data_IF_311159619506
#
_entry.id   IF_311159619506
#
_cell.length_a   1.000
_cell.length_b   1.000
_cell.length_c   1.000
_cell.angle_alpha   90.00
_cell.angle_beta   90.00
_cell.angle_gamma   90.00
#
_symmetry.space_group_name_H-M   'P 1'
#
loop_
_entity.id
_entity.type
_entity.pdbx_description
1 polymer ?
#
# COMPACT_ATOMS: atom_id res chain seq x y z
N UNK A 1 42.83 45.70 -35.71
CA UNK A 1 42.73 45.38 -34.64
C UNK A 1 41.12 43.97 -34.76
N UNK A 2 41.29 42.68 -35.07
CA UNK A 2 40.56 41.74 -35.37
C UNK A 2 39.42 41.78 -33.24
N UNK A 3 38.48 41.73 -33.27
CA UNK A 3 37.53 41.54 -32.03
C UNK A 3 37.28 39.78 -32.49
N UNK A 4 37.99 39.27 -31.40
CA UNK A 4 37.47 37.87 -31.33
C UNK A 4 37.04 37.64 -30.25
N UNK A 5 35.26 37.16 -30.65
CA UNK A 5 34.62 36.77 -29.96
C UNK A 5 34.91 35.55 -29.36
N UNK A 6 35.21 35.31 -28.07
CA UNK A 6 35.09 34.34 -27.49
C UNK A 6 33.70 34.20 -26.76
N UNK A 7 33.48 32.58 -28.21
CA UNK A 7 31.99 32.23 -27.27
C UNK A 7 31.94 31.93 -26.26
N UNK A 8 32.01 32.42 -25.09
CA UNK A 8 31.34 31.23 -23.97
C UNK A 8 30.30 30.41 -24.26
N UNK A 9 30.43 29.48 -24.28
CA UNK A 9 29.48 28.28 -24.04
C UNK A 9 28.83 28.50 -23.03
N UNK A 10 27.52 28.16 -23.01
CA UNK A 10 26.52 28.75 -21.80
C UNK A 10 26.85 27.37 -20.88
N UNK A 11 27.09 27.31 -19.64
CA UNK A 11 27.65 26.17 -18.55
C UNK A 11 25.86 25.19 -18.88
N UNK A 12 24.80 24.98 -19.56
CA UNK A 12 23.86 24.36 -19.66
C UNK A 12 23.73 23.14 -19.83
N UNK A 13 24.72 22.60 -20.62
CA UNK A 13 25.27 21.43 -21.24
C UNK A 13 25.69 20.45 -20.32
N UNK A 14 26.45 20.74 -19.42
CA UNK A 14 27.00 20.55 -17.80
C UNK A 14 25.83 19.97 -17.34
N UNK A 15 25.02 20.54 -17.03
CA UNK A 15 24.04 20.45 -15.86
C UNK A 15 23.01 19.48 -16.21
N UNK A 16 22.70 19.05 -17.52
CA UNK A 16 21.70 18.32 -18.02
C UNK A 16 22.14 16.73 -18.04
N UNK A 17 23.53 16.67 -18.56
CA UNK A 17 24.61 15.32 -18.46
C UNK A 17 24.46 14.63 -16.96
N UNK A 18 25.33 15.78 -16.37
CA UNK A 18 25.23 15.40 -15.25
C UNK A 18 23.75 14.80 -13.96
N UNK A 19 22.97 15.27 -14.07
CA UNK A 19 21.91 15.24 -13.61
C UNK A 19 21.14 13.92 -14.72
N UNK A 20 21.23 13.19 -15.86
CA UNK A 20 21.16 11.76 -16.40
C UNK A 20 21.75 10.73 -15.59
N UNK A 21 23.43 11.09 -15.77
CA UNK A 21 24.69 10.13 -15.35
C UNK A 21 24.58 9.91 -13.64
N UNK A 22 24.01 11.20 -13.13
CA UNK A 22 22.76 10.85 -11.45
C UNK A 22 21.73 9.94 -11.55
N UNK A 23 21.29 10.24 -12.56
CA UNK A 23 20.04 9.74 -12.15
C UNK A 23 20.30 8.06 -13.30
N UNK A 24 20.89 8.23 -13.97
CA UNK A 24 20.89 6.57 -14.16
C UNK A 24 21.95 5.73 -13.52
N UNK A 25 22.61 6.12 -12.41
CA UNK A 25 24.06 5.43 -11.59
C UNK A 25 22.97 5.10 -10.42
N UNK A 26 22.28 6.41 -9.80
CA UNK A 26 21.31 6.15 -8.61
C UNK A 26 20.13 6.36 -8.63
N UNK A 27 19.21 6.02 -9.98
CA UNK A 27 17.75 5.98 -9.86
C UNK A 27 17.20 4.82 -9.06
N UNK A 28 17.88 3.59 -9.55
CA UNK A 28 17.14 2.26 -9.03
C UNK A 28 17.65 2.02 -7.86
N UNK A 29 18.30 2.88 -7.14
CA UNK A 29 18.38 2.95 -5.72
C UNK A 29 17.30 3.70 -5.19
N UNK A 30 17.29 4.97 -5.61
CA UNK A 30 16.63 5.77 -5.29
C UNK A 30 14.86 5.57 -5.12
N UNK A 31 14.86 4.70 -6.41
CA UNK A 31 13.37 3.96 -6.30
C UNK A 31 12.96 3.14 -5.73
N UNK A 32 14.23 2.16 -5.61
CA UNK A 32 13.75 1.13 -4.03
C UNK A 32 13.56 1.84 -2.94
N UNK A 33 14.52 3.06 -2.44
CA UNK A 33 13.62 3.86 -1.45
C UNK A 33 12.51 4.10 -1.02
N UNK A 34 12.07 4.90 -2.03
CA UNK A 34 10.62 5.45 -2.34
C UNK A 34 9.92 4.07 -2.15
N UNK A 35 9.94 2.89 -2.92
CA UNK A 35 8.81 1.98 -3.23
C UNK A 35 7.99 1.71 -2.38
N UNK A 36 8.20 1.59 -0.69
CA UNK A 36 7.80 0.91 0.06
C UNK A 36 6.84 2.03 0.46
N UNK A 37 7.50 3.37 0.27
CA UNK A 37 6.58 4.33 0.82
C UNK A 37 4.82 4.34 -0.25
N UNK A 38 5.58 4.03 -1.77
CA UNK A 38 4.22 4.51 -2.72
C UNK A 38 3.44 2.82 -2.70
N UNK A 39 4.40 2.11 -2.06
CA UNK A 39 3.35 0.73 -1.87
C UNK A 39 2.21 0.65 -0.87
N UNK A 40 2.84 1.43 0.06
CA UNK A 40 1.84 0.88 1.60
C UNK A 40 0.75 2.43 1.38
N UNK A 41 0.86 3.54 0.86
CA UNK A 41 0.18 4.83 0.33
C UNK A 41 -1.00 3.84 -0.89
N UNK A 42 -0.40 3.20 -1.57
CA UNK A 42 -1.34 2.57 -2.53
C UNK A 42 -2.31 1.45 -1.52
N UNK A 43 -1.56 0.64 -1.15
CA UNK A 43 -2.22 -0.35 0.01
C UNK A 43 -3.74 0.50 1.01
N UNK A 44 -2.88 1.55 1.48
CA UNK A 44 -3.64 2.03 2.33
C UNK A 44 -4.92 2.58 1.80
N UNK A 45 -5.12 3.15 0.37
CA UNK A 45 -5.89 4.07 -0.34
C UNK A 45 -7.09 2.80 -0.78
N UNK A 46 -6.86 2.07 -0.97
CA UNK A 46 -7.59 0.40 -1.62
C UNK A 46 -8.45 0.32 -0.19
N UNK A 47 -7.09 0.15 1.00
CA UNK A 47 -8.24 -0.05 2.31
C UNK A 47 -9.31 0.98 2.42
N UNK A 48 -9.25 1.93 2.13
CA UNK A 48 -10.28 3.21 2.49
C UNK A 48 -11.39 2.76 1.25
N UNK A 49 -10.94 2.61 0.07
CA UNK A 49 -11.57 2.63 -1.22
C UNK A 49 -12.33 1.12 -0.88
N UNK A 50 -12.19 0.02 0.14
CA UNK A 50 -12.95 -1.19 0.07
C UNK A 50 -14.01 -0.41 1.34
N UNK A 51 -13.45 -0.09 2.01
CA UNK A 51 -14.80 0.36 3.10
C UNK A 51 -15.66 1.22 2.75
N UNK A 52 -15.44 2.16 1.90
CA UNK A 52 -16.56 3.09 1.23
C UNK A 52 -17.59 2.53 0.54
N UNK A 53 -16.98 1.39 0.23
CA UNK A 53 -17.91 0.23 -1.66
C UNK A 53 -18.72 -0.42 -0.63
N UNK A 54 -18.23 -0.90 0.36
CA UNK A 54 -18.48 -1.97 1.64
C UNK A 54 -19.65 -1.30 1.89
N UNK A 55 -19.51 -0.01 2.57
CA UNK A 55 -20.73 0.57 3.59
C UNK A 55 -21.54 1.28 2.72
N UNK A 56 -21.56 1.10 1.58
CA UNK A 56 -22.73 1.35 0.44
C UNK A 56 -23.60 -0.08 0.62
N UNK A 57 -23.01 -0.81 0.36
CA UNK A 57 -23.78 -2.07 0.51
C UNK A 57 -24.52 -2.38 1.93
N UNK A 58 -23.74 -2.12 2.92
CA UNK A 58 -24.44 -2.10 4.03
C UNK A 58 -25.64 -0.84 4.26
N UNK A 59 -25.85 -0.24 3.58
CA UNK A 59 -26.81 0.56 3.78
C UNK A 59 -28.09 0.18 4.22
N UNK A 60 -28.95 1.00 5.64
CA UNK A 60 -30.21 0.24 5.97
C UNK A 60 -31.36 -0.36 4.95
N UNK A 61 -31.23 1.03 3.83
CA UNK A 61 -32.41 0.81 2.80
C UNK A 61 -32.12 -0.03 1.62
N UNK A 62 -31.20 -0.34 1.77
CA UNK A 62 -30.53 -1.76 0.59
C UNK A 62 -30.45 -3.01 1.23
N UNK A 63 -30.18 -3.10 2.70
CA UNK A 63 -30.02 -4.45 2.81
C UNK A 63 -30.35 -5.59 2.37
N UNK A 64 -31.79 -5.85 2.65
CA UNK A 64 -32.71 -6.53 2.12
C UNK A 64 -32.30 -6.92 0.64
N UNK A 65 -32.00 -6.40 -0.02
CA UNK A 65 -31.84 -6.26 -1.52
C UNK A 65 -30.61 -6.78 -1.54
N UNK A 66 -29.53 -6.08 -0.78
CA UNK A 66 -28.40 -6.69 -1.26
C UNK A 66 -27.95 -8.48 -0.06
N UNK A 67 -28.56 -8.66 0.13
CA UNK A 67 -28.26 -10.48 0.88
C UNK A 67 -28.30 -11.39 -0.14
N UNK A 68 -28.85 -11.10 -1.26
CA UNK A 68 -29.72 -12.17 -2.18
C UNK A 68 -28.22 -12.38 -2.70
N UNK A 69 -27.66 -10.73 -3.40
CA UNK A 69 -26.30 -10.80 -4.50
C UNK A 69 -24.85 -10.54 -3.70
N UNK A 70 -24.80 -10.49 -2.43
CA UNK A 70 -23.45 -10.14 -1.54
C UNK A 70 -22.32 -11.45 -1.49
N UNK A 71 -23.52 -12.76 -1.58
CA UNK A 71 -22.09 -13.68 -1.26
C UNK A 71 -21.62 -13.38 -2.83
N UNK A 72 -22.20 -13.54 -3.69
CA UNK A 72 -21.63 -13.97 -5.62
C UNK A 72 -20.41 -12.95 -5.74
N UNK A 73 -21.50 -11.29 -5.47
CA UNK A 73 -20.71 -10.34 -5.31
C UNK A 73 -19.50 -10.33 -4.50
N UNK A 74 -19.60 -10.76 -3.54
CA UNK A 74 -18.31 -10.73 -2.76
C UNK A 74 -17.45 -11.43 -2.93
N UNK A 75 -17.34 -12.33 -3.15
CA UNK A 75 -16.48 -14.08 -3.52
C UNK A 75 -16.23 -13.11 -5.11
N UNK A 76 -16.46 -12.25 -5.92
CA UNK A 76 -15.57 -12.19 -7.00
C UNK A 76 -14.73 -11.00 -6.38
N UNK A 77 -15.58 -9.58 -5.99
CA UNK A 77 -14.92 -9.24 -5.11
C UNK A 77 -13.59 -9.37 -4.37
N UNK A 78 -13.38 -10.04 -3.59
CA UNK A 78 -12.44 -10.35 -2.77
C UNK A 78 -11.59 -11.30 -3.50
N UNK A 79 -11.74 -11.99 -4.49
CA UNK A 79 -10.78 -12.47 -5.19
C UNK A 79 -9.81 -12.18 -5.84
N UNK A 80 -10.21 -10.85 -6.41
CA UNK A 80 -9.70 -9.68 -7.28
C UNK A 80 -8.71 -9.14 -6.39
N UNK A 81 -9.42 -8.63 -5.09
CA UNK A 81 -9.21 -7.58 -3.83
C UNK A 81 -8.02 -8.34 -3.55
N UNK A 82 -7.82 -9.70 -3.34
CA UNK A 82 -6.98 -10.53 -2.45
C UNK A 82 -5.36 -10.68 -3.30
N UNK A 83 -5.58 -10.31 -4.97
CA UNK A 83 -4.60 -10.57 -5.49
C UNK A 83 -3.53 -8.96 -5.28
N UNK A 84 -4.30 -8.22 -5.03
CA UNK A 84 -3.86 -6.55 -5.17
C UNK A 84 -3.19 -6.40 -4.10
N UNK A 85 -4.12 -7.00 -2.62
CA UNK A 85 -3.41 -6.47 -1.12
C UNK A 85 -2.22 -7.54 -1.06
N UNK A 86 -2.23 -8.55 -1.64
CA UNK A 86 -0.96 -9.73 -1.51
C UNK A 86 -0.13 -9.25 -2.14
N UNK A 87 0.09 -8.47 -3.18
CA UNK A 87 0.49 -7.89 -4.35
C UNK A 87 1.57 -6.74 -3.75
N UNK A 88 0.61 -5.86 -3.52
CA UNK A 88 0.88 -4.71 -2.54
C UNK A 88 2.16 -4.97 -1.27
N UNK A 89 1.48 -5.67 -0.53
CA UNK A 89 2.13 -6.56 0.49
C UNK A 89 3.59 -6.62 0.18
N UNK A 90 3.38 -7.58 -0.68
CA UNK A 90 4.64 -8.07 -1.29
C UNK A 90 5.31 -7.21 -1.74
N UNK A 91 5.07 -6.07 -2.19
CA UNK A 91 6.15 -5.32 -3.14
C UNK A 91 6.71 -4.34 -1.41
N UNK A 92 5.66 -3.82 -0.59
CA UNK A 92 5.81 -2.83 0.58
C UNK A 92 6.99 -3.83 1.07
N UNK A 93 6.69 -5.13 1.69
CA UNK A 93 7.61 -5.87 2.20
C UNK A 93 9.37 -5.98 1.81
N UNK A 94 9.17 -6.66 0.34
CA UNK A 94 10.47 -6.22 -0.05
C UNK A 94 10.99 -5.16 -0.34
N UNK A 95 10.59 -4.21 -1.04
CA UNK A 95 11.27 -2.97 -0.97
C UNK A 95 11.60 -2.44 0.28
N UNK A 96 10.98 -2.53 1.28
CA UNK A 96 11.16 -1.97 2.80
C UNK A 96 11.88 -3.24 3.75
N UNK A 97 12.17 -4.66 3.47
CA UNK A 97 13.38 -5.37 3.55
C UNK A 97 14.85 -4.99 2.84
N UNK A 98 14.43 -4.84 1.65
CA UNK A 98 16.32 -3.89 1.18
C UNK A 98 16.37 -3.05 1.39
N UNK A 99 15.65 -2.41 1.80
CA UNK A 99 16.26 -0.74 2.23
C UNK A 99 16.61 -0.84 3.97
N UNK A 100 16.01 -2.16 4.81
CA UNK A 100 16.66 -2.03 6.03
C UNK A 100 17.76 -2.88 6.24
N UNK A 101 18.04 -3.87 5.08
CA UNK A 101 18.75 -5.25 5.04
C UNK A 101 20.34 -5.20 4.32
N UNK A 102 19.89 -4.40 3.00
CA UNK A 102 20.84 -4.40 2.15
C UNK A 102 21.43 -3.31 1.90
N UNK A 103 20.78 -1.90 1.39
CA UNK A 103 21.05 -0.37 1.72
C UNK A 103 21.64 -0.34 2.49
N UNK A 104 21.43 -0.45 3.87
CA UNK A 104 22.42 -0.09 5.18
C UNK A 104 21.85 1.07 5.29
N UNK A 105 20.92 1.93 5.46
CA UNK A 105 20.82 3.87 5.50
C UNK A 105 21.80 4.03 6.57
N UNK A 106 21.31 5.29 7.12
CA UNK A 106 21.73 5.95 8.21
C UNK A 106 20.93 5.44 9.66
N UNK A 107 21.26 5.19 10.70
CA UNK A 107 20.89 4.57 12.03
C UNK A 107 19.07 4.87 12.50
N UNK A 108 19.06 5.88 11.94
CA UNK A 108 17.55 6.41 12.10
C UNK A 108 16.69 5.87 10.64
N UNK A 109 17.23 6.36 9.71
CA UNK A 109 16.29 5.81 8.66
C UNK A 109 15.96 4.13 8.49
N UNK A 110 17.40 3.25 8.92
CA UNK A 110 17.33 1.90 9.37
C UNK A 110 16.32 1.58 10.23
N UNK A 111 15.81 3.04 11.20
CA UNK A 111 15.07 1.95 12.36
C UNK A 111 13.67 2.23 11.70
N UNK A 112 13.11 3.20 10.71
CA UNK A 112 11.88 3.84 10.22
C UNK A 112 11.64 2.22 9.27
N UNK A 113 12.21 2.39 8.31
CA UNK A 113 12.40 1.10 7.78
C UNK A 113 12.00 -0.03 8.32
N UNK A 114 12.95 -0.43 9.27
CA UNK A 114 12.37 -1.70 9.76
C UNK A 114 11.52 -1.69 10.60
N UNK A 115 10.90 -0.67 11.20
CA UNK A 115 9.36 -0.44 11.91
C UNK A 115 8.57 -0.52 11.20
N UNK A 116 8.64 -0.02 10.14
CA UNK A 116 7.38 0.26 9.21
C UNK A 116 7.44 -1.21 8.20
N UNK A 117 8.34 -1.87 8.07
CA UNK A 117 8.32 -3.34 7.51
C UNK A 117 8.04 -3.86 8.19
N UNK A 118 7.61 -4.57 9.77
CA UNK A 118 7.48 -4.95 10.72
C UNK A 118 6.11 -4.84 10.76
N UNK A 119 5.48 -3.53 10.95
CA UNK A 119 3.99 -3.25 10.69
C UNK A 119 3.47 -3.87 9.76
N UNK A 120 3.76 -3.51 8.80
CA UNK A 120 3.18 -3.91 7.28
C UNK A 120 3.53 -5.49 7.29
N UNK A 121 4.50 -6.10 7.80
CA UNK A 121 3.92 -7.68 8.13
C UNK A 121 2.93 -7.86 9.07
N UNK A 122 2.98 -6.93 10.00
CA UNK A 122 1.80 -7.36 10.98
C UNK A 122 0.53 -7.67 10.40
N UNK A 123 0.01 -7.50 9.41
CA UNK A 123 -1.25 -7.18 9.15
C UNK A 123 -1.58 -8.90 8.54
N UNK A 124 -0.72 -10.01 8.39
CA UNK A 124 -0.84 -11.02 8.38
C UNK A 124 -1.59 -11.34 9.68
N UNK A 125 -1.24 -10.83 10.46
CA UNK A 125 -1.89 -11.72 11.97
C UNK A 125 -3.20 -11.31 12.06
N UNK A 126 -3.95 -10.48 11.07
CA UNK A 126 -5.65 -10.55 11.03
C UNK A 126 -5.91 -10.99 9.83
N UNK A 127 -5.06 -11.88 9.60
CA UNK A 127 -5.74 -13.07 8.52
C UNK A 127 -6.57 -14.26 9.45
N UNK A 128 -6.23 -14.68 10.24
CA UNK A 128 -7.24 -15.67 10.83
C UNK A 128 -8.38 -15.30 11.53
N UNK A 129 -8.38 -13.76 11.43
CA UNK A 129 -9.97 -13.01 12.28
C UNK A 129 -10.81 -12.52 11.07
N UNK A 130 -9.87 -12.42 10.08
CA UNK A 130 -10.54 -12.17 8.88
C UNK A 130 -11.29 -13.06 7.77
N UNK A 131 -10.87 -14.32 7.51
CA UNK A 131 -11.08 -15.40 7.06
C UNK A 131 -12.34 -15.83 7.03
N UNK A 132 -12.28 -16.36 8.91
CA UNK A 132 -14.13 -17.66 8.57
C UNK A 132 -15.09 -16.31 8.37
N UNK A 133 -14.96 -14.65 8.87
CA UNK A 133 -16.12 -13.95 8.31
C UNK A 133 -16.43 -13.94 6.76
N UNK A 134 -15.05 -13.58 5.90
CA UNK A 134 -15.04 -14.05 4.80
C UNK A 134 -15.94 -15.30 4.17
N UNK A 135 -15.87 -16.40 5.06
CA UNK A 135 -15.98 -17.65 4.30
C UNK A 135 -17.45 -17.45 4.77
N UNK A 136 -17.74 -17.17 5.60
CA UNK A 136 -19.29 -16.78 6.42
C UNK A 136 -20.68 -16.06 5.44
N UNK A 137 -19.80 -14.98 4.70
CA UNK A 137 -20.14 -14.29 3.69
C UNK A 137 -20.37 -15.17 2.46
N UNK A 138 -19.33 -16.10 2.02
CA UNK A 138 -19.46 -16.10 1.14
C UNK A 138 -20.38 -18.03 0.56
N UNK A 139 -20.32 -18.71 1.65
CA UNK A 139 -20.75 -19.83 1.94
C UNK A 139 -22.41 -19.90 2.54
N UNK A 140 -22.28 -18.98 3.94
CA UNK A 140 -23.81 -18.97 4.35
C UNK A 140 -24.76 -18.26 3.64
N UNK A 141 -24.58 -17.31 2.53
CA UNK A 141 -25.82 -16.71 1.97
C UNK A 141 -27.16 -17.11 2.19
N UNK A 142 -27.35 -18.50 1.55
CA UNK A 142 -28.33 -18.96 1.83
C UNK A 142 -29.24 -19.41 3.59
N UNK A 143 -28.41 -19.50 4.59
CA UNK A 143 -28.64 -19.58 5.35
C UNK A 143 -28.57 -18.31 6.64
N UNK A 144 -28.23 -17.68 6.20
CA UNK A 144 -27.80 -16.56 7.31
C UNK A 144 -27.91 -15.25 6.63
N UNK A 145 -27.89 -14.28 7.61
CA UNK A 145 -27.49 -12.48 7.33
C UNK A 145 -26.25 -12.34 6.89
N UNK A 146 -25.82 -12.20 5.52
CA UNK A 146 -24.33 -11.90 4.88
C UNK A 146 -24.17 -10.66 5.41
N UNK A 147 -25.20 -9.82 5.58
CA UNK A 147 -24.93 -8.31 5.73
C UNK A 147 -24.46 -8.46 7.07
N UNK A 148 -24.30 -9.37 8.04
CA UNK A 148 -24.00 -9.29 9.21
C UNK A 148 -22.49 -9.38 9.22
N UNK A 149 -22.47 -10.78 8.41
CA UNK A 149 -20.66 -11.27 8.53
C UNK A 149 -19.68 -9.89 7.80
N UNK A 150 -20.09 -9.11 7.01
CA UNK A 150 -20.13 -8.32 6.14
C UNK A 150 -19.63 -6.97 7.41
N UNK A 151 -20.45 -6.83 8.10
CA UNK A 151 -20.35 -5.48 9.48
C UNK A 151 -19.05 -6.03 10.24
N UNK A 152 -18.80 -6.93 10.60
CA UNK A 152 -17.60 -7.87 11.13
C UNK A 152 -16.43 -8.36 10.93
N UNK A 153 -16.79 -8.30 9.50
CA UNK A 153 -15.44 -8.14 8.54
C UNK A 153 -14.93 -7.05 8.42
N UNK A 154 -16.19 -5.42 8.03
CA UNK A 154 -15.26 -4.26 8.28
C UNK A 154 -14.92 -4.14 9.45
N UNK A 155 -15.19 -4.32 10.22
CA UNK A 155 -14.46 -3.93 11.97
C UNK A 155 -13.33 -4.44 11.85
N UNK A 156 -13.01 -5.40 11.43
CA UNK A 156 -11.19 -5.97 11.66
C UNK A 156 -10.73 -5.21 10.39
N UNK A 157 -11.50 -5.21 9.23
CA UNK A 157 -10.88 -4.28 8.11
C UNK A 157 -10.17 -2.72 8.91
N UNK A 158 -11.22 -2.25 9.15
CA UNK A 158 -10.90 -0.82 9.95
C UNK A 158 -10.21 -1.11 10.85
N UNK A 159 -9.62 -1.60 12.07
CA UNK A 159 -8.58 -2.08 12.87
C UNK A 159 -7.73 -1.90 12.32
N UNK A 160 -7.33 -3.04 11.50
CA UNK A 160 -6.13 -3.09 10.59
C UNK A 160 -5.87 -2.10 9.83
N UNK A 161 -7.05 -1.18 9.26
CA UNK A 161 -6.50 -0.03 8.19
C UNK A 161 -5.50 0.99 9.14
N UNK A 162 -6.52 1.37 10.32
CA UNK A 162 -5.97 2.67 11.35
C UNK A 162 -4.67 2.15 12.21
N UNK A 163 -4.57 1.00 12.33
CA UNK A 163 -3.73 1.14 13.82
C UNK A 163 -2.64 0.05 12.96
N UNK A 164 -2.29 -0.64 11.72
CA UNK A 164 -1.65 -0.97 10.81
C UNK A 164 -0.91 -0.65 9.73
N UNK A 165 -2.05 -0.17 8.94
CA UNK A 165 -1.58 0.30 7.02
C UNK A 165 -1.15 1.94 7.63
N UNK A 166 -2.00 2.54 8.21
CA UNK A 166 -1.74 3.77 8.39
C UNK A 166 -0.15 3.66 9.58
N UNK A 167 0.20 3.30 10.47
CA UNK A 167 1.19 3.49 11.03
C UNK A 167 2.31 2.98 10.54
N UNK A 168 2.46 1.81 9.71
CA UNK A 168 3.24 1.34 8.91
C UNK A 168 3.68 2.39 7.38
N UNK A 169 2.79 2.82 6.82
CA UNK A 169 2.69 4.22 5.67
C UNK A 169 3.33 5.62 6.46
N UNK A 170 3.20 5.79 7.98
CA UNK A 170 3.98 6.90 8.36
C UNK A 170 5.52 6.80 9.03
N UNK A 171 5.48 5.35 9.18
CA UNK A 171 7.16 5.20 9.25
C UNK A 171 7.78 5.21 8.36
N UNK A 172 7.61 4.84 6.82
CA UNK A 172 7.78 4.86 5.64
C UNK A 172 7.88 6.59 5.09
N UNK A 173 6.86 7.64 5.50
CA UNK A 173 7.43 8.56 5.15
C UNK A 173 8.64 8.95 5.80
N UNK A 174 8.52 8.90 7.62
CA UNK A 174 9.26 9.05 8.57
C UNK A 174 10.92 8.67 7.77
N UNK A 175 10.73 7.46 6.87
CA UNK A 175 12.54 6.95 6.41
C UNK A 175 12.19 7.72 5.14
N UNK A 176 11.33 8.21 4.07
CA UNK A 176 11.83 9.03 3.08
C UNK A 176 12.63 10.24 3.84
N UNK A 177 11.83 11.29 4.49
CA UNK A 177 12.34 12.68 4.83
C UNK A 177 13.71 12.81 5.52
N UNK A 178 13.89 11.97 6.22
CA UNK A 178 15.23 11.68 6.73
C UNK A 178 16.71 10.99 5.94
#
# INVERSE_FOLDING_TARGET
MPFSMMGAALPYDRSISDIINAFEHNGPRMLMRIAPLVTSACSLWYSFDQDLLMGVVLNPNRRAQSNSLLPSSFRSFFRSGLVRVVGLLGLTLLSGGYNAFIDKPGHETLYWYTTGTLLAASQLIFVPFAAPKVYAIIENGSQGVPNSGLDSWLMVHRVRTWVVDLAAWGCFVAAAVM
#
